data_IF_697357128650
#
_entry.id   IF_697357128650
#
_cell.length_a   1.000
_cell.length_b   1.000
_cell.length_c   1.000
_cell.angle_alpha   90.00
_cell.angle_beta   90.00
_cell.angle_gamma   90.00
#
_symmetry.space_group_name_H-M   'P 1'
#
loop_
_entity.id
_entity.type
_entity.pdbx_description
1 polymer ?
#
# COMPACT_ATOMS: atom_id res chain seq x y z
N UNK A 1 -58.22 -30.74 6.13
CA UNK A 1 -56.89 -30.92 5.19
C UNK A 1 -56.32 -29.28 4.93
N UNK A 2 -57.47 -28.49 4.51
CA UNK A 2 -57.02 -27.14 4.35
C UNK A 2 -56.36 -26.20 4.78
N UNK A 3 -56.57 -26.56 6.11
CA UNK A 3 -56.07 -25.25 7.29
C UNK A 3 -54.43 -25.50 7.56
N UNK A 4 -54.19 -26.60 7.36
CA UNK A 4 -52.52 -27.25 7.64
C UNK A 4 -51.81 -26.62 6.56
N UNK A 5 -52.16 -26.54 5.28
CA UNK A 5 -51.16 -25.93 4.23
C UNK A 5 -50.72 -24.75 4.29
N UNK A 6 -51.73 -23.78 5.24
CA UNK A 6 -52.00 -22.72 5.49
C UNK A 6 -50.98 -21.98 6.40
N UNK A 7 -50.77 -22.60 7.56
CA UNK A 7 -50.10 -22.70 8.72
C UNK A 7 -48.17 -22.91 8.32
N UNK A 8 -48.11 -24.17 7.55
CA UNK A 8 -46.88 -24.49 6.97
C UNK A 8 -46.14 -23.14 6.00
N UNK A 9 -47.12 -22.93 4.74
CA UNK A 9 -46.66 -21.60 4.06
C UNK A 9 -46.86 -20.48 5.15
N UNK A 10 -47.48 -19.91 6.35
CA UNK A 10 -46.96 -19.10 6.88
C UNK A 10 -45.14 -19.24 7.82
N UNK A 11 -45.25 -20.31 7.83
CA UNK A 11 -44.02 -20.82 9.01
C UNK A 11 -42.91 -20.51 7.73
N UNK A 12 -43.17 -20.95 6.47
CA UNK A 12 -41.91 -21.21 5.29
C UNK A 12 -41.68 -19.31 4.89
N UNK A 13 -42.44 -18.32 5.12
CA UNK A 13 -42.45 -17.07 4.96
C UNK A 13 -41.79 -16.39 6.46
N UNK A 14 -42.06 -16.90 7.34
CA UNK A 14 -41.09 -16.32 8.65
C UNK A 14 -39.37 -16.57 8.45
N UNK A 15 -38.70 -17.22 7.79
CA UNK A 15 -37.93 -18.11 7.64
C UNK A 15 -36.92 -16.63 6.49
N UNK A 16 -37.57 -15.90 6.09
CA UNK A 16 -36.57 -14.61 5.24
C UNK A 16 -37.07 -13.54 6.36
N UNK A 17 -37.18 -13.49 6.86
CA UNK A 17 -36.78 -12.23 8.00
C UNK A 17 -35.16 -11.97 8.01
N UNK A 18 -35.08 -11.10 7.01
CA UNK A 18 -33.34 -10.74 6.46
C UNK A 18 -33.38 -10.20 7.87
N UNK A 19 -32.15 -10.63 8.74
CA UNK A 19 -31.14 -10.26 10.07
C UNK A 19 -30.95 -8.67 9.95
N UNK A 20 -32.00 -7.90 9.67
CA UNK A 20 -31.51 -6.02 9.81
C UNK A 20 -30.20 -6.23 11.05
N UNK A 21 -29.28 -5.76 10.45
CA UNK A 21 -28.02 -5.49 10.94
C UNK A 21 -27.92 -5.70 12.60
N UNK A 22 -27.72 -6.99 12.98
CA UNK A 22 -27.41 -6.83 14.33
C UNK A 22 -26.03 -6.51 14.25
N UNK A 23 -25.73 -4.96 15.05
CA UNK A 23 -24.51 -4.69 15.17
C UNK A 23 -24.01 -5.59 16.62
N UNK A 24 -22.73 -5.85 16.24
CA UNK A 24 -21.61 -6.60 17.81
C UNK A 24 -21.27 -5.28 17.89
N UNK A 25 -20.66 -5.63 19.58
CA UNK A 25 -19.68 -4.69 20.01
C UNK A 25 -18.28 -5.31 19.87
N UNK A 26 -17.89 -4.27 20.25
CA UNK A 26 -16.59 -4.63 20.01
C UNK A 26 -15.54 -3.58 21.13
N UNK A 27 -15.31 -3.87 21.79
CA UNK A 27 -14.32 -3.20 22.96
C UNK A 27 -13.35 -2.99 22.83
N UNK A 28 -12.97 -1.84 22.82
CA UNK A 28 -11.67 -0.99 22.13
C UNK A 28 -10.86 -0.10 23.07
N UNK A 29 -9.53 0.11 22.79
CA UNK A 29 -9.35 1.68 23.87
C UNK A 29 -8.43 2.59 22.91
N UNK A 30 -8.85 3.48 22.60
CA UNK A 30 -8.33 4.68 21.97
C UNK A 30 -6.54 4.82 22.30
N UNK A 31 -6.06 4.77 21.22
CA UNK A 31 -4.82 4.84 21.63
C UNK A 31 -4.23 6.89 20.88
N UNK A 32 -4.63 7.04 21.49
CA UNK A 32 -3.59 9.30 21.98
C UNK A 32 -2.67 9.25 22.19
N UNK A 33 -1.49 10.23 21.71
CA UNK A 33 -0.19 10.40 21.84
C UNK A 33 -0.12 11.00 23.39
N UNK A 34 0.54 10.53 24.14
CA UNK A 34 0.59 11.57 25.12
C UNK A 34 -0.29 11.41 26.14
N UNK A 35 -1.47 10.59 26.37
CA UNK A 35 -2.53 10.26 27.09
C UNK A 35 -1.95 8.53 27.34
N UNK A 36 -1.92 8.19 28.64
CA UNK A 36 -2.00 7.19 29.01
C UNK A 36 -2.90 5.97 29.66
N UNK A 37 -3.25 5.43 29.32
CA UNK A 37 -4.09 4.50 30.19
C UNK A 37 -6.07 4.79 29.92
N UNK A 38 -6.21 5.11 28.68
CA UNK A 38 -7.38 5.30 28.55
C UNK A 38 -8.27 4.15 28.73
N UNK A 39 -9.49 4.23 29.09
CA UNK A 39 -10.27 3.72 29.55
C UNK A 39 -11.28 2.48 28.34
N UNK A 40 -11.24 1.76 28.07
CA UNK A 40 -11.94 0.49 27.52
C UNK A 40 -13.38 0.79 27.65
N UNK A 41 -13.52 0.85 26.30
CA UNK A 41 -15.37 1.58 26.03
C UNK A 41 -15.57 0.41 24.68
N UNK A 42 -16.91 0.10 24.81
CA UNK A 42 -17.52 -0.62 23.92
C UNK A 42 -17.72 -0.21 22.89
N UNK A 43 -17.70 0.06 21.49
CA UNK A 43 -18.30 0.06 20.47
C UNK A 43 -18.86 -0.93 19.48
N UNK A 44 -20.24 -0.01 18.77
CA UNK A 44 -21.13 -0.86 17.90
C UNK A 44 -19.92 -1.02 16.66
N UNK A 45 -20.23 -2.21 16.13
CA UNK A 45 -19.44 -2.13 14.62
C UNK A 45 -20.55 -3.43 14.18
N UNK A 46 -20.06 -3.34 12.84
CA UNK A 46 -20.88 -3.99 11.79
C UNK A 46 -19.57 -4.56 10.87
N UNK A 47 -19.78 -5.77 10.28
CA UNK A 47 -19.03 -6.52 8.98
C UNK A 47 -19.48 -5.92 8.20
N UNK A 48 -19.11 -6.07 6.78
CA UNK A 48 -19.38 -5.64 5.44
C UNK A 48 -20.49 -6.23 4.89
N UNK A 49 -21.02 -7.28 5.41
CA UNK A 49 -22.49 -7.64 4.80
C UNK A 49 -23.47 -7.45 5.56
N UNK A 50 -23.40 -6.98 6.50
CA UNK A 50 -24.59 -6.03 7.82
C UNK A 50 -24.31 -4.43 6.96
N UNK A 51 -23.89 -4.06 6.15
CA UNK A 51 -23.93 -2.95 5.58
C UNK A 51 -25.28 -2.99 4.97
N UNK A 52 -26.22 -1.77 4.78
CA UNK A 52 -27.44 -1.67 4.13
C UNK A 52 -26.57 -1.14 2.70
N UNK A 53 -27.89 -2.38 1.88
CA UNK A 53 -27.53 -2.28 0.26
C UNK A 53 -26.62 -3.02 -0.05
N UNK A 54 -25.67 -3.53 1.20
CA UNK A 54 -24.59 -4.78 0.43
C UNK A 54 -25.04 -5.73 -0.08
N UNK A 55 -24.63 -6.13 -1.11
CA UNK A 55 -24.59 -7.53 -1.74
C UNK A 55 -23.13 -8.01 -2.45
N UNK A 56 -23.12 -9.12 -2.16
CA UNK A 56 -22.05 -9.53 -2.59
C UNK A 56 -21.87 -10.15 -3.88
N UNK A 57 -20.64 -9.56 -5.15
CA UNK A 57 -20.89 -9.71 -6.49
C UNK A 57 -20.37 -11.10 -6.99
N UNK A 58 -20.62 -12.17 -6.87
CA UNK A 58 -19.39 -13.08 -7.17
C UNK A 58 -17.77 -12.92 -6.65
N UNK A 59 -17.24 -14.12 -7.13
CA UNK A 59 -15.57 -13.90 -7.83
C UNK A 59 -15.37 -13.15 -9.03
N UNK A 60 -15.03 -12.10 -9.37
CA UNK A 60 -14.58 -11.11 -10.56
C UNK A 60 -13.51 -12.43 -11.03
N UNK A 61 -13.53 -12.58 -12.17
CA UNK A 61 -12.58 -13.55 -12.83
C UNK A 61 -10.95 -12.65 -13.27
N UNK A 62 -9.93 -13.14 -12.77
CA UNK A 62 -9.39 -11.70 -13.21
C UNK A 62 -8.06 -12.81 -13.94
N UNK A 63 -7.01 -12.06 -14.49
CA UNK A 63 -5.84 -12.79 -14.56
C UNK A 63 -4.40 -12.52 -13.79
N UNK A 64 -3.52 -13.28 -14.27
CA UNK A 64 -2.45 -13.25 -13.67
C UNK A 64 -1.90 -12.07 -12.70
N UNK A 65 -2.24 -10.46 -13.24
CA UNK A 65 -1.95 -9.29 -12.70
C UNK A 65 -3.01 -8.98 -11.43
N UNK A 66 -4.22 -9.77 -11.41
CA UNK A 66 -5.40 -9.92 -10.72
C UNK A 66 -5.84 -8.50 -11.50
N UNK A 67 -5.66 -8.16 -12.62
CA UNK A 67 -6.63 -7.32 -13.41
C UNK A 67 -8.03 -8.00 -14.16
N UNK A 68 -8.98 -7.21 -14.61
CA UNK A 68 -10.78 -8.17 -14.27
C UNK A 68 -10.78 -8.11 -16.06
N UNK A 69 -11.04 -9.46 -16.13
CA UNK A 69 -10.62 -10.19 -17.52
C UNK A 69 -12.57 -10.17 -17.76
N UNK A 70 -13.42 -9.41 -17.28
CA UNK A 70 -14.45 -9.42 -17.63
C UNK A 70 -14.82 -7.60 -18.29
N UNK A 71 -14.22 -7.14 -18.11
CA UNK A 71 -13.81 -5.97 -18.68
C UNK A 71 -13.49 -5.81 -19.75
N UNK A 72 -14.16 -4.21 -20.84
CA UNK A 72 -13.16 -4.03 -22.10
C UNK A 72 -12.06 -4.61 -21.75
N UNK A 73 -11.21 -5.07 -22.84
CA UNK A 73 -9.75 -5.29 -23.19
C UNK A 73 -9.12 -3.95 -23.84
N UNK A 74 -8.36 -3.48 -23.56
CA UNK A 74 -7.28 -2.36 -23.98
C UNK A 74 -6.10 -2.76 -24.79
N UNK A 75 -5.23 -2.15 -25.91
CA UNK A 75 -4.21 -2.46 -26.30
C UNK A 75 -3.14 -2.90 -25.69
N UNK A 76 -2.76 -3.99 -25.65
CA UNK A 76 -1.26 -4.57 -24.90
C UNK A 76 -0.15 -4.07 -25.25
N UNK A 77 0.54 -3.34 -23.92
CA UNK A 77 1.84 -2.81 -24.31
C UNK A 77 2.75 -3.32 -23.48
N UNK A 78 2.99 -4.47 -22.84
CA UNK A 78 3.94 -5.09 -22.19
C UNK A 78 4.26 -4.48 -20.83
N UNK A 79 3.84 -3.05 -20.38
CA UNK A 79 4.26 -2.48 -18.84
C UNK A 79 2.33 -2.26 -18.67
N UNK A 80 2.66 -1.96 -17.20
CA UNK A 80 1.50 -1.00 -16.65
C UNK A 80 1.86 0.56 -16.96
N UNK A 81 0.82 0.97 -17.16
CA UNK A 81 0.05 2.44 -17.80
C UNK A 81 -1.33 2.59 -17.39
N UNK A 82 -1.19 4.39 -17.37
CA UNK A 82 -2.59 4.80 -16.72
C UNK A 82 -3.48 5.22 -18.31
N UNK A 83 -4.43 5.19 -17.96
CA UNK A 83 -5.16 5.54 -19.54
C UNK A 83 -6.45 6.25 -19.38
N UNK A 84 -6.87 7.27 -20.03
CA UNK A 84 -8.31 7.73 -19.62
C UNK A 84 -9.70 7.05 -20.76
N UNK A 85 -10.47 6.49 -20.15
CA UNK A 85 -11.63 5.75 -21.06
C UNK A 85 -12.85 6.32 -20.10
N UNK A 86 -13.30 7.22 -21.21
CA UNK A 86 -14.89 7.89 -20.75
C UNK A 86 -14.02 9.01 -20.47
N UNK A 87 -14.62 9.35 -18.71
CA UNK A 87 -14.55 10.62 -17.34
C UNK A 87 -13.59 10.07 -16.64
N UNK A 88 -13.60 8.55 -16.99
CA UNK A 88 -12.30 7.70 -15.74
C UNK A 88 -10.93 7.80 -16.26
N UNK A 89 -9.98 7.84 -15.03
CA UNK A 89 -8.28 7.21 -15.71
C UNK A 89 -8.69 5.86 -14.75
N UNK A 90 -7.91 5.06 -15.76
CA UNK A 90 -7.60 3.52 -15.19
C UNK A 90 -6.70 3.09 -15.34
N UNK A 91 -5.88 2.38 -14.66
CA UNK A 91 -4.57 1.75 -14.64
C UNK A 91 -5.12 0.42 -15.53
N UNK A 92 -3.94 -0.14 -16.30
CA UNK A 92 -3.87 -0.98 -17.51
C UNK A 92 -2.82 -1.91 -17.38
N UNK A 93 -3.18 -3.10 -17.23
CA UNK A 93 -1.90 -4.08 -17.40
C UNK A 93 -1.19 -4.28 -18.19
N UNK A 94 -0.08 -5.44 -18.09
CA UNK A 94 0.75 -5.26 -19.57
C UNK A 94 0.24 -5.93 -20.82
N UNK A 95 -0.99 -7.15 -20.45
CA UNK A 95 -2.00 -7.83 -21.47
C UNK A 95 -3.11 -6.29 -21.91
N UNK A 96 -3.36 -5.79 -21.10
CA UNK A 96 -4.22 -4.69 -21.80
C UNK A 96 -5.62 -4.76 -21.08
N UNK A 97 -5.42 -5.36 -20.00
CA UNK A 97 -7.02 -5.27 -18.90
C UNK A 97 -6.80 -3.98 -17.80
N UNK A 98 -8.11 -3.57 -17.01
CA UNK A 98 -8.18 -2.62 -16.29
C UNK A 98 -7.89 -3.54 -15.02
N UNK A 99 -6.89 -2.86 -14.38
CA UNK A 99 -6.57 -2.99 -13.48
C UNK A 99 -6.81 -2.28 -12.22
N UNK A 100 -7.33 -2.87 -11.08
CA UNK A 100 -7.41 -2.06 -9.93
C UNK A 100 -6.87 -2.88 -8.36
N UNK A 101 -5.11 -1.90 -8.68
CA UNK A 101 -4.57 -1.91 -7.36
C UNK A 101 -4.84 -2.48 -5.88
N UNK A 102 -4.79 -3.57 -5.88
CA UNK A 102 -5.40 -3.74 -4.13
C UNK A 102 -3.78 -4.58 -3.80
N UNK A 103 -2.75 -4.34 -2.85
CA UNK A 103 -2.08 -4.60 -2.50
C UNK A 103 -1.42 -5.15 -0.78
N UNK A 104 -0.90 -5.17 -0.34
CA UNK A 104 -0.08 -5.78 0.73
C UNK A 104 1.59 -5.08 1.03
N UNK A 105 1.44 -3.80 2.34
CA UNK A 105 2.60 -3.19 2.27
C UNK A 105 3.91 -3.86 3.07
N UNK A 106 5.24 -3.75 3.14
CA UNK A 106 5.59 -4.31 3.84
C UNK A 106 5.89 -5.71 3.85
N UNK A 107 5.74 -6.60 2.83
CA UNK A 107 5.74 -8.17 2.73
C UNK A 107 7.04 -8.37 2.37
N UNK A 108 7.68 -8.67 3.96
CA UNK A 108 8.47 -8.77 4.65
C UNK A 108 8.95 -9.82 5.59
N UNK A 109 10.22 -10.23 6.02
CA UNK A 109 10.49 -11.22 7.14
C UNK A 109 11.23 -10.22 8.01
N UNK A 110 10.78 -10.24 9.17
CA UNK A 110 11.08 -9.95 10.26
C UNK A 110 12.42 -10.09 10.77
N UNK A 111 13.22 -9.11 10.71
CA UNK A 111 15.12 -9.02 11.13
C UNK A 111 15.31 -9.46 12.60
N UNK A 112 14.04 -9.71 13.42
CA UNK A 112 15.08 -10.52 14.93
C UNK A 112 15.27 -11.80 14.75
N UNK A 113 15.98 -12.35 15.76
CA UNK A 113 16.13 -13.94 15.39
C UNK A 113 14.73 -14.73 15.97
N UNK A 114 13.77 -14.48 16.62
CA UNK A 114 12.44 -14.71 17.14
C UNK A 114 11.55 -15.27 15.59
N UNK A 115 11.97 -13.61 15.02
CA UNK A 115 11.01 -13.87 13.31
C UNK A 115 11.45 -14.60 12.69
N UNK A 116 13.09 -14.62 12.88
CA UNK A 116 13.65 -15.81 11.55
C UNK A 116 13.32 -17.09 12.27
N UNK A 117 13.42 -17.58 13.55
CA UNK A 117 13.31 -18.67 14.08
C UNK A 117 11.77 -19.43 13.72
N UNK A 118 11.05 -18.14 13.64
CA UNK A 118 9.16 -18.64 13.71
C UNK A 118 9.43 -18.87 12.01
N UNK A 119 9.46 -17.88 11.15
CA UNK A 119 10.00 -18.63 9.42
C UNK A 119 10.15 -19.68 9.28
N UNK A 120 11.42 -20.22 9.88
CA UNK A 120 12.07 -21.49 10.01
C UNK A 120 10.98 -22.52 9.88
N UNK A 121 10.31 -22.46 11.53
CA UNK A 121 9.50 -23.11 11.81
C UNK A 121 8.16 -23.76 10.65
N UNK A 122 7.60 -22.41 10.40
CA UNK A 122 6.33 -22.38 9.87
C UNK A 122 6.98 -22.94 8.49
N UNK A 123 7.86 -22.12 7.75
CA UNK A 123 8.10 -22.64 6.04
C UNK A 123 9.03 -23.38 5.90
N UNK A 124 10.27 -23.68 6.93
CA UNK A 124 11.10 -24.27 6.54
C UNK A 124 12.78 -23.12 6.15
N UNK A 125 11.92 -22.84 4.72
CA UNK A 125 13.10 -21.48 3.99
C UNK A 125 12.22 -20.40 3.20
N UNK A 126 13.26 -19.28 2.85
CA UNK A 126 11.98 -18.09 2.45
C UNK A 126 11.54 -18.57 1.33
N UNK A 127 11.95 -19.26 0.40
CA UNK A 127 11.33 -19.52 -0.95
C UNK A 127 10.00 -20.11 -0.56
N UNK A 128 9.88 -20.92 0.72
CA UNK A 128 8.87 -21.57 0.67
C UNK A 128 7.77 -20.21 1.74
N UNK A 129 8.42 -19.43 2.48
CA UNK A 129 7.93 -18.10 3.27
C UNK A 129 7.17 -17.63 2.30
N UNK A 130 7.92 -16.96 1.04
CA UNK A 130 7.07 -16.23 0.15
C UNK A 130 5.80 -16.76 -0.91
N UNK A 131 6.63 -17.89 -1.32
CA UNK A 131 5.00 -19.02 -1.79
C UNK A 131 4.03 -19.21 -0.99
N UNK A 132 3.80 -19.71 0.31
CA UNK A 132 2.88 -19.24 0.92
C UNK A 132 2.21 -18.26 1.24
N UNK A 133 3.19 -16.78 1.28
CA UNK A 133 2.43 -15.78 1.52
C UNK A 133 1.96 -14.95 0.14
N UNK A 134 2.30 -15.79 -1.02
CA UNK A 134 1.72 -15.02 -2.02
C UNK A 134 0.37 -15.83 -2.17
N UNK A 135 0.32 -17.22 -2.07
CA UNK A 135 -1.53 -17.89 -2.01
C UNK A 135 -2.52 -17.01 -1.26
N UNK A 136 -1.54 -16.89 0.05
CA UNK A 136 -2.60 -16.11 1.19
C UNK A 136 -3.29 -14.76 0.19
N UNK A 137 -1.93 -13.91 -0.29
CA UNK A 137 -2.29 -12.37 -0.82
C UNK A 137 -3.28 -13.08 -1.60
N UNK A 138 -3.07 -13.79 -2.80
CA UNK A 138 -4.13 -14.12 -3.69
C UNK A 138 -5.50 -14.30 -3.00
N UNK A 139 -5.29 -15.31 -2.36
CA UNK A 139 -6.73 -15.79 -1.18
C UNK A 139 -7.29 -15.25 -1.14
N UNK A 140 -7.20 -13.86 -0.40
CA UNK A 140 -8.01 -12.59 0.22
C UNK A 140 -8.22 -11.52 -1.08
N UNK A 141 -7.88 -12.37 -2.64
CA UNK A 141 -8.13 -10.96 -2.85
C UNK A 141 -7.34 -9.77 -3.68
N UNK A 142 -6.15 -10.08 -3.18
CA UNK A 142 -4.89 -8.52 -3.19
C UNK A 142 -4.66 -9.40 -4.45
N UNK A 143 -3.58 -8.19 -5.38
CA UNK A 143 -2.77 -8.51 -6.28
C UNK A 143 -1.40 -8.20 -6.25
N UNK A 144 -0.74 -7.95 -4.96
CA UNK A 144 0.70 -7.88 -5.32
C UNK A 144 0.79 -7.34 -4.10
N UNK A 145 2.38 -6.97 -3.62
CA UNK A 145 3.08 -6.21 -2.98
C UNK A 145 3.27 -4.89 -2.84
N UNK A 146 3.13 -3.92 -1.94
CA UNK A 146 3.24 -2.42 -1.95
C UNK A 146 4.69 -2.42 -1.87
N UNK A 147 4.54 -1.04 -1.45
CA UNK A 147 6.73 -0.75 -0.52
C UNK A 147 6.62 -1.26 0.35
N UNK A 148 8.45 -0.94 0.80
CA UNK A 148 9.08 -1.47 2.01
C UNK A 148 8.91 -3.35 1.57
N UNK A 149 8.38 -3.78 0.83
CA UNK A 149 8.72 -5.41 0.45
C UNK A 149 9.86 -6.12 0.34
N UNK A 150 10.12 -7.17 0.79
CA UNK A 150 11.40 -7.82 -0.32
C UNK A 150 10.99 -8.25 -1.57
N UNK A 151 11.89 -7.10 -2.31
CA UNK A 151 11.80 -6.88 -3.69
C UNK A 151 12.39 -7.96 -4.48
N UNK A 152 13.50 -8.96 -3.95
CA UNK A 152 14.62 -9.83 -4.23
C UNK A 152 13.49 -11.05 -4.15
N UNK A 153 12.83 -11.62 -2.76
CA UNK A 153 12.17 -12.28 -2.62
C UNK A 153 10.67 -12.66 -3.88
N UNK A 154 10.31 -11.61 -3.87
CA UNK A 154 9.22 -11.23 -4.69
C UNK A 154 9.08 -11.55 -6.51
N UNK A 155 10.41 -11.04 -6.80
CA UNK A 155 11.44 -10.89 -8.17
C UNK A 155 11.42 -12.32 -8.28
N UNK A 156 12.10 -13.42 -7.25
CA UNK A 156 12.60 -14.65 -7.51
C UNK A 156 10.92 -15.76 -7.87
N UNK A 157 9.79 -15.20 -6.64
CA UNK A 157 8.84 -15.49 -6.91
C UNK A 157 8.00 -15.42 -8.02
N UNK A 158 8.31 -14.55 -8.96
CA UNK A 158 7.45 -13.94 -9.98
C UNK A 158 8.18 -14.71 -11.20
N UNK A 159 9.30 -15.03 -11.16
CA UNK A 159 10.10 -15.58 -12.20
C UNK A 159 10.30 -16.85 -12.26
N UNK A 160 9.34 -18.09 -11.12
CA UNK A 160 9.22 -19.48 -11.33
C UNK A 160 7.67 -19.73 -11.59
N UNK A 161 6.92 -18.50 -11.25
CA UNK A 161 5.43 -18.91 -10.62
C UNK A 161 4.47 -18.28 -11.90
N UNK A 162 3.13 -18.61 -12.55
CA UNK A 162 2.15 -18.55 -13.22
C UNK A 162 1.27 -17.25 -13.05
N UNK A 163 0.73 -16.87 -11.66
CA UNK A 163 0.82 -15.59 -11.08
C UNK A 163 1.53 -15.26 -10.02
N UNK A 164 1.35 -14.13 -10.56
CA UNK A 164 2.66 -13.23 -9.89
C UNK A 164 2.01 -12.20 -9.06
N UNK A 165 2.59 -11.17 -8.12
CA UNK A 165 3.00 -10.37 -7.07
C UNK A 165 3.24 -9.60 -7.98
N UNK A 166 2.07 -8.47 -7.97
CA UNK A 166 2.53 -6.78 -9.05
C UNK A 166 3.32 -6.50 -7.53
N UNK A 167 3.91 -5.85 -8.16
CA UNK A 167 4.72 -4.53 -6.91
C UNK A 167 4.62 -3.05 -7.29
N UNK A 168 5.27 -2.24 -6.26
CA UNK A 168 5.06 -1.07 -6.24
C UNK A 168 6.30 -0.57 -5.54
N UNK A 169 7.62 -0.31 -5.44
CA UNK A 169 8.59 -0.16 -5.35
C UNK A 169 9.03 1.33 -4.84
N UNK A 170 9.40 1.54 -3.70
CA UNK A 170 9.85 2.70 -2.88
C UNK A 170 11.05 3.12 -3.09
N UNK A 171 11.93 4.34 -3.65
CA UNK A 171 13.24 4.47 -3.47
C UNK A 171 13.93 5.21 -2.30
N UNK A 172 13.22 6.06 -1.41
CA UNK A 172 13.16 6.75 -0.45
C UNK A 172 14.36 7.82 -0.55
N UNK A 173 14.26 8.56 -1.51
CA UNK A 173 15.52 9.38 -2.26
C UNK A 173 15.74 10.92 -1.05
N UNK A 174 14.71 11.39 -0.71
CA UNK A 174 15.21 12.31 0.00
C UNK A 174 15.62 12.01 1.12
N UNK A 175 15.17 10.62 1.93
CA UNK A 175 15.52 10.19 3.52
C UNK A 175 16.66 9.57 3.35
N UNK A 176 17.25 9.05 1.77
CA UNK A 176 18.28 8.52 1.44
C UNK A 176 19.62 9.51 1.78
N UNK A 177 19.31 10.63 0.68
CA UNK A 177 20.19 11.58 0.19
C UNK A 177 20.73 12.14 1.84
N UNK A 178 19.76 12.73 2.52
CA UNK A 178 19.34 13.14 3.99
C UNK A 178 20.65 12.68 4.74
N UNK A 179 20.62 10.97 4.90
CA UNK A 179 21.47 10.27 6.03
C UNK A 179 23.40 10.94 4.87
N UNK A 180 23.11 10.52 3.86
CA UNK A 180 24.88 11.07 2.86
C UNK A 180 24.58 12.40 3.23
N UNK A 181 24.20 13.71 3.41
CA UNK A 181 24.62 14.48 3.37
C UNK A 181 24.37 15.01 4.91
N UNK A 182 24.02 14.67 5.76
CA UNK A 182 23.90 14.91 7.35
C UNK A 182 22.91 15.50 7.41
N UNK A 183 22.48 15.51 8.65
CA UNK A 183 21.50 16.75 9.30
C UNK A 183 19.69 16.34 9.25
N UNK A 184 19.43 14.73 8.85
CA UNK A 184 18.24 14.28 9.48
C UNK A 184 18.65 13.35 10.70
N UNK A 185 17.18 13.14 11.35
CA UNK A 185 17.20 12.39 12.83
C UNK A 185 15.76 11.89 12.79
N UNK A 186 15.92 10.41 13.82
CA UNK A 186 14.93 9.95 13.57
C UNK A 186 13.67 9.47 14.59
N UNK A 187 12.43 9.71 13.35
CA UNK A 187 11.49 9.94 14.23
C UNK A 187 10.90 8.42 14.79
N UNK A 188 9.86 8.58 15.12
CA UNK A 188 9.25 6.92 15.27
C UNK A 188 8.46 6.63 13.97
N UNK A 189 8.89 5.62 13.15
CA UNK A 189 8.55 5.45 11.68
C UNK A 189 8.73 6.30 10.61
N UNK A 190 9.56 7.13 10.60
CA UNK A 190 9.86 8.16 9.62
C UNK A 190 11.18 9.05 10.29
N UNK A 191 11.65 9.74 9.06
CA UNK A 191 12.83 10.41 9.05
C UNK A 191 12.23 12.02 9.25
N UNK A 192 13.01 12.81 10.05
CA UNK A 192 12.66 14.25 10.61
C UNK A 192 14.24 14.96 9.83
N UNK A 193 13.35 16.00 9.23
CA UNK A 193 14.18 16.93 9.17
C UNK A 193 14.24 18.21 9.71
N UNK A 194 15.07 19.54 9.63
CA UNK A 194 15.58 20.63 10.45
C UNK A 194 14.31 21.56 9.95
N UNK A 195 13.86 22.02 11.14
CA UNK A 195 12.60 23.07 10.52
C UNK A 195 11.51 22.49 9.64
N UNK A 196 11.37 21.10 9.78
CA UNK A 196 10.48 20.27 9.02
C UNK A 196 11.05 20.46 7.32
N UNK A 197 12.35 20.95 6.44
CA UNK A 197 12.65 21.21 5.17
C UNK A 197 13.49 20.34 4.62
N UNK A 198 12.75 19.91 3.66
CA UNK A 198 13.63 18.77 3.19
C UNK A 198 14.42 19.37 2.30
N UNK A 199 15.58 18.52 1.79
CA UNK A 199 16.70 18.99 1.23
C UNK A 199 17.13 19.10 -0.67
N UNK A 200 15.38 19.76 -1.03
CA UNK A 200 14.94 19.19 -2.32
C UNK A 200 16.22 20.70 -2.97
N UNK A 201 16.53 21.81 -2.54
CA UNK A 201 17.15 22.61 -2.71
C UNK A 201 18.87 22.60 -2.88
N UNK A 202 19.67 21.39 -2.61
CA UNK A 202 20.70 21.16 -2.60
C UNK A 202 21.02 20.86 -4.21
N UNK A 203 22.07 21.76 -4.59
CA UNK A 203 22.80 21.07 -5.82
C UNK A 203 23.09 19.57 -5.87
N UNK A 204 23.07 19.03 -5.09
CA UNK A 204 24.22 17.08 -5.24
C UNK A 204 23.06 16.19 -4.98
N UNK A 205 21.94 17.32 -4.48
CA UNK A 205 20.40 16.06 -4.60
C UNK A 205 19.73 15.55 -5.78
N UNK A 206 19.78 16.50 -7.08
CA UNK A 206 19.69 16.14 -8.35
C UNK A 206 20.57 14.68 -8.96
N UNK A 207 22.01 15.05 -8.70
CA UNK A 207 22.85 14.24 -8.57
C UNK A 207 22.84 12.17 -8.27
N UNK A 208 22.44 13.20 -7.03
CA UNK A 208 21.61 11.57 -5.81
C UNK A 208 20.57 10.79 -6.41
N UNK A 209 19.58 11.80 -7.11
CA UNK A 209 18.53 10.90 -7.67
C UNK A 209 18.86 10.32 -9.05
N UNK A 210 19.94 10.62 -9.71
CA UNK A 210 20.45 10.17 -11.08
C UNK A 210 21.50 8.68 -10.54
N UNK A 211 22.49 8.98 -9.61
CA UNK A 211 22.91 8.07 -9.05
C UNK A 211 22.05 7.16 -8.37
N UNK A 212 20.98 6.87 -7.82
CA UNK A 212 19.81 6.00 -7.51
C UNK A 212 18.58 5.54 -8.48
N UNK A 213 18.92 6.67 -9.94
CA UNK A 213 17.65 6.43 -10.64
C UNK A 213 18.33 4.99 -11.86
N UNK A 214 19.89 4.95 -11.86
CA UNK A 214 20.78 3.82 -12.29
C UNK A 214 20.36 2.52 -12.02
N UNK A 215 20.12 2.32 -11.06
CA UNK A 215 19.72 1.40 -10.09
C UNK A 215 18.70 0.37 -10.80
N UNK A 216 17.34 1.26 -11.68
CA UNK A 216 16.43 0.79 -11.80
C UNK A 216 16.42 0.01 -13.07
N UNK A 217 17.42 0.60 -13.78
CA UNK A 217 17.78 -0.65 -15.34
C UNK A 217 17.86 -1.47 -14.96
N UNK A 218 18.34 -2.45 -13.78
CA UNK A 218 18.08 -3.84 -13.91
C UNK A 218 16.66 -4.24 -13.84
N UNK A 219 15.47 -3.19 -13.38
CA UNK A 219 14.08 -3.66 -13.42
C UNK A 219 13.70 -2.83 -14.71
N UNK A 220 14.45 -2.86 -15.86
CA UNK A 220 13.41 -2.47 -17.11
C UNK A 220 12.46 -3.16 -17.59
N UNK A 221 13.17 -4.37 -17.90
CA UNK A 221 12.42 -4.95 -18.29
C UNK A 221 10.96 -6.04 -17.51
N UNK A 222 10.64 -5.84 -15.88
CA UNK A 222 10.05 -6.42 -15.38
C UNK A 222 8.82 -5.87 -15.57
N UNK A 223 7.95 -6.67 -15.88
CA UNK A 223 6.37 -6.43 -16.40
C UNK A 223 5.64 -6.24 -14.83
N UNK A 224 5.44 -7.06 -14.27
CA UNK A 224 5.23 -6.58 -13.00
C UNK A 224 5.13 -5.69 -12.26
N UNK A 225 5.88 -4.78 -12.38
CA UNK A 225 6.16 -3.51 -11.38
C UNK A 225 5.12 -2.35 -12.23
N UNK A 226 4.07 -1.99 -10.80
CA UNK A 226 3.45 -1.30 -11.19
C UNK A 226 3.71 0.64 -11.11
N UNK A 227 4.75 0.76 -10.53
CA UNK A 227 5.30 2.01 -10.59
C UNK A 227 6.56 2.42 -9.05
N UNK A 228 6.60 3.61 -9.48
CA UNK A 228 7.59 4.16 -8.33
C UNK A 228 7.06 4.91 -7.61
N UNK A 229 7.44 4.81 -6.10
CA UNK A 229 7.54 5.82 -5.01
C UNK A 229 9.15 6.01 -4.84
N UNK A 230 9.23 8.21 -5.45
CA UNK A 230 10.03 8.40 -4.60
C UNK A 230 10.75 8.82 -3.04
N UNK A 231 9.30 8.66 -2.35
CA UNK A 231 9.36 9.37 -1.24
C UNK A 231 8.62 8.62 -0.57
N UNK A 232 8.65 8.78 0.68
CA UNK A 232 6.87 8.94 1.97
C UNK A 232 7.12 9.82 2.78
N UNK A 233 5.81 10.53 3.11
CA UNK A 233 5.20 11.04 4.16
C UNK A 233 6.69 12.54 4.34
N UNK A 234 6.85 12.79 3.22
CA UNK A 234 7.98 13.99 2.89
C UNK A 234 6.96 15.27 3.58
N UNK A 235 7.79 16.14 4.23
CA UNK A 235 6.73 17.30 5.10
C UNK A 235 6.44 18.81 4.27
N UNK A 236 5.16 18.50 3.96
CA UNK A 236 4.65 20.01 3.10
C UNK A 236 3.67 20.45 3.99
N UNK A 237 4.07 21.54 4.13
CA UNK A 237 2.94 22.51 5.03
C UNK A 237 3.45 23.73 4.76
N UNK A 238 2.10 24.25 5.54
CA UNK A 238 2.15 25.83 5.19
C UNK A 238 2.90 27.29 5.84
N UNK A 239 3.73 26.12 6.66
CA UNK A 239 5.01 27.01 7.79
C UNK A 239 6.70 26.60 6.83
N UNK A 240 6.13 25.50 5.80
CA UNK A 240 7.70 25.53 4.94
C UNK A 240 8.53 26.40 4.91
N UNK A 241 8.19 27.64 4.77
CA UNK A 241 8.76 28.96 3.31
C UNK A 241 9.18 29.61 5.14
N UNK A 242 8.29 29.47 5.92
CA UNK A 242 9.25 29.82 7.26
C UNK A 242 10.38 29.34 8.11
N UNK A 243 10.02 28.06 7.58
CA UNK A 243 11.17 26.83 8.05
C UNK A 243 12.55 26.59 7.82
N UNK A 244 12.26 26.88 6.22
CA UNK A 244 13.58 27.40 5.42
C UNK A 244 14.35 28.94 5.75
N UNK A 245 13.68 30.06 6.04
CA UNK A 245 13.89 31.49 6.37
C UNK A 245 14.52 30.93 7.68
N UNK A 246 14.55 30.36 8.58
CA UNK A 246 15.12 29.98 9.75
C UNK A 246 15.72 28.93 10.17
N UNK A 247 16.30 28.29 9.07
CA UNK A 247 16.96 27.11 9.26
C UNK A 247 18.59 27.88 9.34
N UNK A 248 19.16 27.31 10.80
CA UNK A 248 20.36 27.89 11.52
C UNK A 248 21.29 27.84 10.71
N UNK A 249 21.77 27.59 9.73
CA UNK A 249 23.08 27.68 8.86
C UNK A 249 22.29 28.77 7.64
N UNK A 250 23.34 29.58 8.08
CA UNK A 250 22.54 30.91 6.78
C UNK A 250 23.18 30.62 5.45
N UNK A 251 24.24 29.81 5.42
CA UNK A 251 24.32 29.08 3.69
C UNK A 251 23.39 28.01 3.37
N UNK A 252 22.76 27.70 4.26
CA UNK A 252 21.67 26.48 3.66
C UNK A 252 21.34 26.65 2.37
N UNK A 253 21.36 25.72 1.38
CA UNK A 253 20.99 26.07 0.24
C UNK A 253 19.27 26.38 0.10
N UNK A 254 18.76 25.73 0.79
CA UNK A 254 17.24 25.91 0.92
C UNK A 254 16.76 27.13 1.48
N UNK A 255 17.47 27.54 2.79
CA UNK A 255 17.56 28.92 2.67
C UNK A 255 17.38 30.25 1.85
N UNK A 256 19.01 30.09 1.37
CA UNK A 256 19.38 31.23 0.28
C UNK A 256 18.35 30.89 -1.20
N UNK A 257 17.82 29.83 -1.29
CA UNK A 257 16.49 29.71 -2.34
C UNK A 257 15.60 30.40 -1.42
N UNK A 258 14.90 29.88 -0.84
CA UNK A 258 13.39 30.58 -0.23
C UNK A 258 13.86 32.50 0.18
N UNK A 259 15.26 33.12 0.81
CA UNK A 259 15.91 34.48 0.61
C UNK A 259 15.45 34.82 -0.92
N UNK A 260 15.85 33.87 -1.82
CA UNK A 260 15.65 34.64 -3.03
C UNK A 260 14.63 34.72 -3.95
N UNK A 261 13.82 33.70 -3.21
CA UNK A 261 12.67 33.58 -3.86
C UNK A 261 11.51 34.38 -3.72
N UNK A 262 11.70 35.59 -2.35
CA UNK A 262 10.78 36.26 -1.98
C UNK A 262 11.07 38.33 -2.32
N UNK A 263 12.34 38.03 -2.96
CA UNK A 263 13.01 39.66 -3.80
C UNK A 263 12.20 39.05 -4.95
#
# INVERSE_FOLDING_TARGET
>A
MKNSIVILFLLLLSQFGYAQGSTFKVTARPWVKGQKDLPWKEYDTRTIVQLDGFKPTGKVRVNKYGSDLDAPRHRATGFFRVERTGDRWWMIDPDGYRHLQKVVVGVRLGTSERNKQAMLDKFGTEEKWIEGTARMIHSLGFSGAGSWSNEEAIASYNASHKEVLTRSIILNLMSGYGKKRGGTYQLPGNTGYPNQCIFVFDPEFETYCDEMAQKLVANKTDKNIIGYFSDNELPFGPKNLEGYLTLKNPNDPGRLYAESWLK
#
